data_IF_607993422452
#
_entry.id   IF_607993422452
#
_cell.length_a   1.000
_cell.length_b   1.000
_cell.length_c   1.000
_cell.angle_alpha   90.00
_cell.angle_beta   90.00
_cell.angle_gamma   90.00
#
_symmetry.space_group_name_H-M   'P 1'
#
loop_
_entity.id
_entity.type
_entity.pdbx_description
1 polymer ?
#
# COMPACT_ATOMS: atom_id res chain seq x y z
N UNK A 1 89.61 -34.12 4.32
CA UNK A 1 90.99 -33.82 4.24
C UNK A 1 91.27 -33.01 2.86
N UNK A 2 91.57 -32.00 2.90
CA UNK A 2 92.45 -30.92 1.75
C UNK A 2 90.74 -30.10 1.80
N UNK A 3 90.67 -28.53 1.22
CA UNK A 3 91.54 -27.27 1.08
C UNK A 3 91.27 -26.79 -0.57
N UNK A 4 91.68 -25.66 -1.19
CA UNK A 4 92.40 -24.97 -0.47
C UNK A 4 90.95 -23.23 -1.16
N UNK A 5 90.36 -22.73 -0.26
CA UNK A 5 90.74 -20.82 -0.25
C UNK A 5 89.97 -20.01 -1.70
N UNK A 6 89.38 -18.69 -1.31
CA UNK A 6 88.83 -17.85 -2.50
C UNK A 6 90.04 -16.83 -2.57
N UNK A 7 90.27 -15.57 -3.13
CA UNK A 7 88.95 -14.70 -3.63
C UNK A 7 89.32 -13.58 -4.71
N UNK A 8 87.63 -13.18 -5.40
CA UNK A 8 87.34 -11.99 -5.90
C UNK A 8 87.71 -11.19 -6.59
N UNK A 9 86.88 -10.27 -7.31
CA UNK A 9 86.89 -9.18 -8.04
C UNK A 9 86.05 -9.35 -9.42
N UNK A 10 85.84 -8.87 -10.19
CA UNK A 10 84.70 -7.50 -10.41
C UNK A 10 85.86 -6.79 -11.54
N UNK A 11 85.08 -6.36 -12.26
CA UNK A 11 85.14 -4.92 -12.92
C UNK A 11 86.16 -5.29 -14.30
N UNK A 12 85.93 -5.48 -15.31
CA UNK A 12 86.45 -4.62 -17.22
C UNK A 12 85.48 -5.91 -18.05
N UNK A 13 85.29 -6.00 -19.30
CA UNK A 13 84.69 -4.46 -19.51
C UNK A 13 83.50 -5.04 -20.75
N UNK A 14 82.62 -3.53 -20.74
CA UNK A 14 82.00 -3.09 -21.57
C UNK A 14 83.42 -2.63 -22.76
N UNK A 15 83.21 -3.44 -23.70
CA UNK A 15 83.39 -3.23 -25.30
C UNK A 15 82.43 -4.34 -25.63
N UNK A 16 80.97 -4.85 -25.86
CA UNK A 16 80.42 -5.54 -26.77
C UNK A 16 79.13 -4.91 -26.93
N UNK A 17 79.05 -4.01 -26.74
CA UNK A 17 77.66 -2.88 -27.77
C UNK A 17 78.50 -2.08 -28.61
N UNK A 18 78.31 -2.35 -29.58
CA UNK A 18 78.92 -1.61 -30.86
C UNK A 18 78.66 -2.10 -32.67
N UNK A 19 77.73 -3.47 -32.39
CA UNK A 19 77.82 -4.24 -33.89
C UNK A 19 76.82 -4.82 -33.96
N UNK A 20 75.74 -4.31 -33.45
CA UNK A 20 73.94 -4.72 -34.41
C UNK A 20 72.88 -3.27 -34.44
N UNK A 21 73.50 -3.04 -35.70
CA UNK A 21 73.00 -1.46 -36.12
C UNK A 21 73.15 -1.22 -37.74
N UNK A 22 72.30 -0.92 -38.69
CA UNK A 22 72.49 -0.70 -39.65
C UNK A 22 72.77 -1.65 -40.94
N UNK A 23 71.53 -2.88 -40.80
CA UNK A 23 70.67 -2.84 -42.54
C UNK A 23 69.69 -3.73 -41.39
N UNK A 24 68.11 -3.45 -42.60
CA UNK A 24 67.68 -2.90 -43.36
C UNK A 24 66.75 -1.80 -43.61
N UNK A 25 66.93 -1.00 -43.87
CA UNK A 25 65.44 0.28 -44.17
C UNK A 25 65.63 0.26 -45.69
N UNK A 26 63.86 -0.61 -45.94
CA UNK A 26 63.02 0.28 -46.78
C UNK A 26 61.63 -1.16 -46.75
N UNK A 27 60.54 -1.08 -46.11
CA UNK A 27 59.05 -1.20 -46.75
C UNK A 27 58.20 -0.63 -45.70
N UNK A 28 58.21 0.90 -46.28
CA UNK A 28 57.03 1.43 -45.66
C UNK A 28 55.87 0.65 -47.03
N UNK A 29 54.71 0.29 -46.80
CA UNK A 29 53.70 1.08 -47.15
C UNK A 29 52.68 -0.33 -46.94
N UNK A 30 51.13 -0.20 -45.79
CA UNK A 30 49.72 0.24 -45.51
C UNK A 30 49.09 -0.84 -45.07
N UNK A 31 48.98 -0.86 -44.22
CA UNK A 31 47.13 -1.73 -43.76
C UNK A 31 47.47 -0.93 -42.05
N UNK A 32 46.62 0.16 -42.28
CA UNK A 32 46.12 0.54 -40.87
C UNK A 32 44.42 -0.12 -40.89
N UNK A 33 44.44 -0.90 -40.52
CA UNK A 33 42.81 -1.47 -40.10
C UNK A 33 42.75 -0.96 -38.89
N UNK A 34 41.33 0.20 -38.71
CA UNK A 34 40.80 0.87 -37.78
C UNK A 34 39.73 -0.20 -36.78
N UNK A 35 40.35 -1.10 -36.29
CA UNK A 35 39.19 -1.36 -35.35
C UNK A 35 38.56 -0.59 -34.55
N UNK A 36 36.99 -0.37 -35.31
CA UNK A 36 36.31 0.59 -34.62
C UNK A 36 35.86 -0.14 -33.34
N UNK A 37 35.97 0.11 -32.11
CA UNK A 37 36.16 -0.40 -31.04
C UNK A 37 34.38 0.25 -31.12
N UNK A 38 33.50 -0.65 -31.26
CA UNK A 38 31.98 -0.03 -30.77
C UNK A 38 31.72 -0.08 -29.34
N UNK A 39 31.90 0.91 -28.79
CA UNK A 39 31.73 1.64 -27.27
C UNK A 39 30.06 1.31 -27.02
N UNK A 40 29.94 0.23 -26.44
CA UNK A 40 28.44 -0.27 -26.01
C UNK A 40 28.21 0.86 -25.13
N UNK A 41 27.55 1.68 -25.03
CA UNK A 41 26.78 2.75 -23.96
C UNK A 41 26.28 1.89 -23.34
N UNK A 42 26.30 1.20 -22.36
CA UNK A 42 25.81 0.98 -21.19
C UNK A 42 25.31 2.21 -20.61
N UNK A 43 23.64 2.39 -20.31
CA UNK A 43 22.97 3.17 -19.50
C UNK A 43 23.08 2.82 -18.69
N UNK A 44 23.62 3.48 -17.73
CA UNK A 44 23.30 3.37 -15.74
C UNK A 44 21.97 2.24 -15.58
N UNK A 45 22.28 1.19 -14.91
CA UNK A 45 21.12 0.40 -14.58
C UNK A 45 20.19 2.04 -13.69
N UNK A 46 21.07 2.93 -13.18
CA UNK A 46 20.39 3.66 -11.69
C UNK A 46 19.22 4.72 -12.90
N UNK A 47 19.70 5.07 -14.10
CA UNK A 47 18.53 5.87 -15.02
C UNK A 47 17.53 5.15 -15.01
N UNK A 48 17.63 3.54 -15.33
CA UNK A 48 16.53 3.06 -15.87
C UNK A 48 15.42 2.76 -14.33
N UNK A 49 16.42 2.39 -13.23
CA UNK A 49 15.63 2.55 -12.08
C UNK A 49 15.07 3.85 -11.82
N UNK A 50 15.19 4.85 -12.09
CA UNK A 50 14.58 6.51 -12.04
C UNK A 50 13.59 6.30 -13.33
N UNK A 51 13.10 5.56 -14.33
CA UNK A 51 12.07 5.28 -15.15
C UNK A 51 11.35 4.45 -15.34
N UNK A 52 10.76 3.57 -13.85
CA UNK A 52 10.18 2.46 -13.60
C UNK A 52 8.33 2.35 -13.51
N UNK A 53 7.47 1.86 -14.27
CA UNK A 53 6.14 1.75 -13.94
C UNK A 53 6.25 1.08 -12.35
N UNK A 54 5.66 2.13 -11.47
CA UNK A 54 5.34 2.53 -10.49
C UNK A 54 3.80 1.87 -9.66
N UNK A 55 3.30 0.95 -9.48
CA UNK A 55 1.85 0.71 -9.30
C UNK A 55 1.55 1.26 -7.39
N UNK A 56 1.48 2.19 -7.11
CA UNK A 56 0.71 2.46 -5.51
C UNK A 56 -0.93 2.54 -5.79
N UNK A 57 -0.86 2.30 -4.51
CA UNK A 57 -2.66 2.01 -3.82
C UNK A 57 -2.74 3.28 -2.82
N UNK A 58 -3.56 4.22 -2.36
CA UNK A 58 -3.91 4.54 -1.49
C UNK A 58 -4.99 4.31 -0.87
N UNK A 59 -5.36 4.34 0.51
CA UNK A 59 -6.68 4.05 1.22
C UNK A 59 -7.20 5.03 2.22
N UNK A 60 -8.32 5.18 2.06
CA UNK A 60 -9.41 5.85 2.83
C UNK A 60 -10.74 5.37 3.16
N UNK A 61 -10.76 5.13 4.45
CA UNK A 61 -12.06 4.61 5.25
C UNK A 61 -11.56 5.54 6.64
N UNK A 62 -12.76 5.59 7.35
CA UNK A 62 -13.06 6.17 8.38
C UNK A 62 -12.17 5.65 9.57
N UNK A 63 -11.76 6.27 10.15
CA UNK A 63 -10.83 5.86 11.72
C UNK A 63 -11.78 4.42 12.59
N UNK A 64 -13.33 5.51 13.13
CA UNK A 64 -13.94 4.44 13.73
C UNK A 64 -15.34 4.55 13.10
N UNK A 65 -15.90 3.60 13.12
CA UNK A 65 -17.04 3.11 12.73
C UNK A 65 -18.11 2.89 13.68
N UNK A 66 -19.44 2.65 13.83
CA UNK A 66 -20.95 2.18 14.56
C UNK A 66 -20.76 1.02 14.28
N UNK A 67 -20.83 0.02 15.18
CA UNK A 67 -20.99 -2.00 15.53
C UNK A 67 -22.06 -1.63 15.04
N UNK A 68 -22.50 -2.79 13.62
CA UNK A 68 -23.36 -2.89 12.93
C UNK A 68 -23.22 -2.04 11.52
N UNK A 69 -22.63 -0.96 11.49
CA UNK A 69 -23.08 -0.04 10.67
C UNK A 69 -22.23 0.23 8.84
N UNK A 70 -22.61 0.81 7.88
CA UNK A 70 -21.70 0.42 6.76
C UNK A 70 -20.71 1.88 7.22
N UNK A 71 -19.54 1.15 6.32
CA UNK A 71 -18.21 1.55 6.01
C UNK A 71 -17.87 1.84 4.60
N UNK A 72 -17.48 2.99 4.71
CA UNK A 72 -17.41 3.75 3.28
C UNK A 72 -15.97 3.52 3.01
N UNK A 73 -15.53 2.49 2.01
CA UNK A 73 -13.55 2.46 1.90
C UNK A 73 -13.71 2.98 0.62
N UNK A 74 -13.31 3.89 0.19
CA UNK A 74 -12.33 4.19 -1.41
C UNK A 74 -10.65 3.69 -0.96
N UNK A 75 -10.60 3.52 -2.43
CA UNK A 75 -8.94 2.88 -2.85
C UNK A 75 -9.05 3.24 -3.79
N UNK A 76 -7.51 4.01 -4.03
CA UNK A 76 -6.82 4.57 -5.29
C UNK A 76 -5.82 4.17 -5.28
N UNK A 77 -6.19 3.64 -6.88
CA UNK A 77 -5.06 3.59 -7.46
C UNK A 77 -3.80 4.23 -8.71
N UNK A 78 -2.80 4.52 -8.58
CA UNK A 78 -1.94 5.05 -9.23
C UNK A 78 -1.02 4.76 -9.53
N UNK A 79 -0.34 5.03 -10.90
CA UNK A 79 0.96 5.03 -11.07
C UNK A 79 2.27 5.94 -10.72
N UNK A 80 2.76 5.54 -9.79
CA UNK A 80 3.87 7.09 -9.24
C UNK A 80 4.93 6.69 -10.38
N UNK A 81 5.31 6.71 -11.19
CA UNK A 81 6.39 6.24 -12.06
C UNK A 81 7.26 7.34 -12.34
N UNK A 82 8.27 7.50 -12.67
CA UNK A 82 9.00 8.40 -12.97
C UNK A 82 8.81 8.60 -14.63
N UNK A 83 8.85 9.53 -14.78
CA UNK A 83 8.92 10.02 -16.46
C UNK A 83 7.42 9.47 -17.35
N UNK A 84 7.41 8.58 -18.68
CA UNK A 84 6.02 8.35 -19.64
C UNK A 84 5.55 7.00 -19.54
N UNK A 85 6.31 5.94 -18.63
CA UNK A 85 6.53 4.67 -18.53
C UNK A 85 4.91 4.43 -18.05
N UNK A 86 4.66 3.01 -19.16
CA UNK A 86 2.84 2.58 -18.95
C UNK A 86 2.98 1.68 -18.53
N UNK A 87 1.89 1.17 -17.47
CA UNK A 87 1.72 0.08 -16.65
C UNK A 87 0.61 -0.63 -17.45
N UNK A 88 0.44 -2.08 -17.57
CA UNK A 88 -0.90 -2.70 -18.25
C UNK A 88 -1.67 -3.48 -17.67
N UNK A 89 -2.99 -3.67 -17.12
CA UNK A 89 -3.89 -4.07 -16.83
C UNK A 89 -4.11 -3.69 -15.18
N UNK A 90 -4.11 -2.65 -15.02
CA UNK A 90 -4.20 -2.18 -13.24
C UNK A 90 -4.98 -2.59 -12.44
N UNK A 91 -4.93 -3.50 -11.52
CA UNK A 91 -5.48 -4.51 -10.43
C UNK A 91 -5.26 -3.49 -8.82
N UNK A 92 -6.53 -3.39 -8.06
CA UNK A 92 -5.99 -3.18 -6.88
C UNK A 92 -6.32 -4.39 -5.98
N UNK A 93 -5.57 -5.08 -4.74
CA UNK A 93 -6.06 -5.82 -3.64
C UNK A 93 -6.41 -5.22 -2.87
N UNK A 94 -7.28 -5.79 -2.09
CA UNK A 94 -7.87 -5.35 -0.81
C UNK A 94 -8.04 -6.46 -0.08
N UNK A 95 -7.40 -6.96 1.42
CA UNK A 95 -7.91 -7.87 2.22
C UNK A 95 -8.25 -7.26 3.48
N UNK A 96 -10.02 -7.98 3.48
CA UNK A 96 -10.96 -7.42 4.22
C UNK A 96 -10.88 -8.47 5.62
N UNK A 97 -10.73 -7.78 6.81
CA UNK A 97 -10.86 -8.67 7.81
C UNK A 97 -12.24 -9.21 8.14
N UNK A 98 -12.36 -10.15 7.68
CA UNK A 98 -14.01 -10.64 7.97
C UNK A 98 -14.02 -11.44 9.36
N UNK A 99 -13.20 -12.36 9.87
CA UNK A 99 -13.06 -12.91 10.80
C UNK A 99 -13.23 -12.13 11.99
N UNK A 100 -12.92 -10.87 11.72
CA UNK A 100 -12.06 -10.28 12.99
C UNK A 100 -11.36 -10.68 14.04
N UNK A 101 -11.80 -10.72 15.52
CA UNK A 101 -10.32 -10.68 16.40
C UNK A 101 -11.17 -12.42 16.78
N UNK A 102 -12.42 -12.83 16.90
CA UNK A 102 -12.75 -14.18 17.36
C UNK A 102 -12.76 -15.16 16.99
N UNK A 103 -12.90 -15.12 15.91
CA UNK A 103 -12.59 -15.84 14.25
C UNK A 103 -12.98 -17.08 13.95
N UNK A 104 -13.45 -18.09 12.64
CA UNK A 104 -13.89 -19.04 12.38
C UNK A 104 -15.60 -19.17 12.86
N UNK A 105 -16.59 -19.69 13.77
CA UNK A 105 -17.88 -20.22 13.08
C UNK A 105 -19.08 -19.01 13.44
N UNK A 106 -18.36 -17.62 13.39
CA UNK A 106 -19.27 -16.66 13.44
C UNK A 106 -18.67 -14.93 13.35
N UNK A 107 -17.97 -15.10 12.29
CA UNK A 107 -17.18 -13.68 11.67
C UNK A 107 -17.68 -12.22 12.37
N UNK A 108 -17.05 -11.88 13.56
CA UNK A 108 -17.30 -10.73 13.33
C UNK A 108 -16.55 -8.89 12.87
N UNK A 109 -16.15 -9.37 12.04
CA UNK A 109 -15.37 -8.35 11.59
C UNK A 109 -15.99 -7.44 10.42
N UNK A 110 -15.29 -6.69 9.16
CA UNK A 110 -15.38 -6.27 8.26
C UNK A 110 -16.18 -7.12 7.33
N UNK A 111 -17.35 -6.63 6.53
CA UNK A 111 -17.55 -7.72 5.05
C UNK A 111 -17.58 -6.86 4.17
N UNK A 112 -17.34 -7.48 2.62
CA UNK A 112 -17.85 -7.08 1.75
C UNK A 112 -19.78 -6.41 1.51
N UNK A 113 -20.49 -5.53 1.37
CA UNK A 113 -21.59 -5.25 1.14
C UNK A 113 -22.69 -5.15 0.08
N UNK A 114 -21.56 -5.05 -1.22
CA UNK A 114 -22.11 -4.91 -2.72
C UNK A 114 -20.52 -4.78 -3.56
N UNK A 115 -20.80 -5.16 -4.94
CA UNK A 115 -19.47 -4.62 -5.65
C UNK A 115 -18.68 -3.64 -5.29
N UNK A 116 -17.53 -3.27 -5.99
CA UNK A 116 -17.10 -2.07 -6.00
C UNK A 116 -17.14 -1.70 -7.46
N UNK A 117 -17.54 -0.73 -7.09
CA UNK A 117 -17.97 0.50 -8.35
C UNK A 117 -16.79 1.48 -8.33
N UNK A 118 -16.31 2.18 -9.68
CA UNK A 118 -15.35 2.99 -10.35
C UNK A 118 -16.36 3.92 -11.06
N UNK A 119 -16.46 5.37 -10.99
CA UNK A 119 -17.20 6.48 -10.95
C UNK A 119 -19.01 5.84 -11.37
N UNK A 120 -19.27 5.31 -9.70
CA UNK A 120 -20.36 4.70 -9.90
C UNK A 120 -21.07 3.33 -10.58
N UNK A 121 -20.36 3.05 -11.54
CA UNK A 121 -20.19 1.89 -12.53
C UNK A 121 -19.42 0.49 -11.41
N UNK A 122 -20.46 -0.20 -11.25
CA UNK A 122 -19.72 -1.70 -11.08
C UNK A 122 -18.57 -2.02 -11.86
N UNK A 123 -17.29 -2.77 -11.19
CA UNK A 123 -15.96 -3.21 -11.91
C UNK A 123 -16.40 -4.77 -11.52
N UNK A 124 -15.39 -5.28 -12.14
CA UNK A 124 -15.09 -6.43 -12.08
C UNK A 124 -14.34 -6.91 -10.94
N UNK A 125 -15.27 -7.70 -9.62
CA UNK A 125 -14.37 -8.06 -8.10
C UNK A 125 -14.19 -9.62 -8.06
N UNK A 126 -13.38 -9.95 -7.81
CA UNK A 126 -13.54 -11.22 -7.40
C UNK A 126 -13.04 -11.79 -6.22
N UNK A 127 -13.89 -12.22 -4.85
CA UNK A 127 -13.31 -12.82 -3.75
C UNK A 127 -12.88 -13.62 -3.59
N UNK A 128 -11.51 -14.12 -2.94
CA UNK A 128 -11.06 -15.38 -2.20
C UNK A 128 -10.77 -15.19 -1.16
N UNK A 129 -11.76 -16.24 -0.37
CA UNK A 129 -11.33 -16.55 1.20
C UNK A 129 -10.43 -17.41 1.33
N UNK A 130 -9.76 -16.93 1.91
CA UNK A 130 -8.21 -17.59 3.06
C UNK A 130 -9.01 -18.90 3.15
N UNK A 131 -8.42 -20.17 3.03
CA UNK A 131 -8.78 -21.10 3.90
C UNK A 131 -8.20 -21.77 4.79
N UNK A 132 -8.68 -22.44 5.93
CA UNK A 132 -8.06 -23.15 6.86
C UNK A 132 -7.25 -24.03 6.89
N UNK A 133 -5.75 -23.69 6.41
CA UNK A 133 -5.10 -25.08 6.43
C UNK A 133 -4.66 -25.29 8.17
N UNK A 134 -4.98 -24.90 8.89
CA UNK A 134 -4.77 -25.33 10.23
C UNK A 134 -4.14 -24.81 11.11
N UNK A 135 -3.27 -23.52 10.65
CA UNK A 135 -2.17 -22.36 11.37
C UNK A 135 -2.90 -21.12 11.54
N UNK A 136 -4.14 -20.91 11.76
CA UNK A 136 -4.88 -19.60 11.42
C UNK A 136 -4.99 -18.87 10.04
N UNK A 137 -3.83 -19.30 9.59
CA UNK A 137 -4.20 -18.56 7.99
C UNK A 137 -4.10 -19.46 7.44
N UNK A 138 -4.16 -18.94 6.20
CA UNK A 138 -5.05 -19.37 4.57
C UNK A 138 -3.60 -18.55 3.53
N UNK A 139 -3.97 -19.52 2.22
CA UNK A 139 -3.23 -18.79 1.06
C UNK A 139 -4.11 -19.67 -0.22
N UNK A 140 -4.00 -18.43 -1.07
CA UNK A 140 -4.67 -18.31 -2.28
C UNK A 140 -4.01 -17.92 -3.68
N UNK A 141 -4.32 -18.23 -4.49
CA UNK A 141 -3.53 -17.85 -5.62
C UNK A 141 -4.47 -17.10 -6.28
N UNK A 142 -3.47 -15.84 -6.87
CA UNK A 142 -3.88 -14.45 -7.28
C UNK A 142 -4.76 -14.95 -8.69
N UNK A 143 -5.93 -14.05 -9.37
CA UNK A 143 -6.60 -14.68 -10.14
C UNK A 143 -5.64 -14.22 -11.53
N UNK A 144 -5.16 -12.97 -11.40
CA UNK A 144 -4.56 -12.35 -12.47
C UNK A 144 -2.65 -11.93 -12.52
N UNK A 145 -2.24 -11.39 -11.24
CA UNK A 145 -0.86 -12.00 -11.28
C UNK A 145 0.09 -13.04 -11.01
N UNK A 146 0.91 -13.41 -12.02
CA UNK A 146 1.57 -14.31 -12.11
C UNK A 146 3.20 -13.33 -11.63
N UNK A 147 4.20 -14.54 -11.51
CA UNK A 147 5.69 -14.61 -11.24
C UNK A 147 6.00 -14.79 -12.59
N UNK A 148 7.50 -14.35 -12.95
CA UNK A 148 8.15 -14.62 -13.95
C UNK A 148 8.40 -15.98 -15.18
N UNK A 149 7.43 -17.27 -14.29
CA UNK A 149 7.55 -18.68 -14.39
C UNK A 149 5.73 -18.36 -15.05
N UNK A 150 5.28 -17.52 -15.09
CA UNK A 150 3.85 -17.99 -15.22
C UNK A 150 2.71 -18.57 -14.17
N UNK A 151 3.52 -18.88 -13.05
CA UNK A 151 2.19 -19.59 -11.81
C UNK A 151 1.88 -18.11 -11.37
N UNK A 152 0.47 -18.26 -10.98
CA UNK A 152 -0.24 -17.34 -9.88
C UNK A 152 0.75 -16.94 -9.03
N UNK A 153 0.65 -15.72 -8.77
CA UNK A 153 1.19 -14.73 -7.21
C UNK A 153 0.31 -16.00 -6.10
N UNK A 154 0.85 -16.11 -5.12
CA UNK A 154 0.00 -16.80 -3.58
C UNK A 154 0.12 -15.48 -2.88
N UNK A 155 -1.12 -15.02 -2.37
CA UNK A 155 -1.29 -13.98 -1.19
C UNK A 155 -1.61 -15.37 0.24
N UNK A 156 -1.42 -14.64 1.14
CA UNK A 156 -1.29 -15.72 2.38
C UNK A 156 -2.28 -14.46 3.21
N UNK A 157 -2.94 -15.28 3.72
CA UNK A 157 -3.84 -13.84 4.73
C UNK A 157 -4.48 -15.08 5.94
N UNK A 158 -5.14 -14.35 7.21
CA UNK A 158 -6.08 -15.09 8.34
C UNK A 158 -7.18 -15.73 7.53
N UNK A 159 -6.75 -16.89 7.91
CA UNK A 159 -8.11 -18.03 7.78
C UNK A 159 -9.90 -17.32 7.92
N UNK A 160 -10.38 -17.49 6.92
CA UNK A 160 -11.66 -16.74 6.55
C UNK A 160 -11.58 -15.46 6.41
N UNK A 161 -10.70 -14.85 6.55
CA UNK A 161 -10.89 -13.44 5.69
C UNK A 161 -10.61 -13.51 4.20
N UNK A 162 -11.22 -12.01 3.59
CA UNK A 162 -11.33 -12.22 2.02
C UNK A 162 -9.91 -11.79 1.41
N UNK A 163 -9.61 -11.92 0.50
CA UNK A 163 -8.79 -11.25 -0.61
C UNK A 163 -9.93 -10.44 -1.50
N UNK A 164 -9.70 -9.24 -1.63
CA UNK A 164 -10.84 -8.84 -2.91
C UNK A 164 -10.22 -8.20 -4.11
N UNK A 165 -10.29 -9.06 -4.99
CA UNK A 165 -9.39 -8.86 -6.28
C UNK A 165 -10.42 -7.18 -6.93
N UNK A 166 -9.85 -6.50 -7.61
CA UNK A 166 -10.46 -5.18 -8.27
C UNK A 166 -10.00 -4.81 -9.44
N UNK A 167 -10.08 -5.54 -10.47
CA UNK A 167 -9.88 -5.07 -12.18
C UNK A 167 -10.64 -3.94 -12.63
N UNK A 168 -9.43 -2.86 -12.79
CA UNK A 168 -9.96 -1.73 -12.90
C UNK A 168 -9.97 -1.69 -14.35
N UNK A 169 -11.52 -0.72 -15.00
CA UNK A 169 -11.76 -0.91 -16.11
C UNK A 169 -10.74 0.28 -17.53
N UNK A 170 -9.46 -0.54 -17.02
CA UNK A 170 -8.16 0.51 -18.25
C UNK A 170 -7.50 -0.99 -18.61
N UNK A 171 -7.39 -0.93 -20.08
CA UNK A 171 -6.36 -1.84 -20.87
C UNK A 171 -4.53 -1.25 -20.09
N UNK A 172 -4.28 0.07 -19.73
CA UNK A 172 -3.41 0.76 -19.33
C UNK A 172 -3.65 2.07 -18.39
N UNK A 173 -2.40 2.17 -17.47
CA UNK A 173 -2.13 3.70 -16.66
C UNK A 173 -1.14 4.36 -16.97
N UNK A 174 -0.95 5.54 -17.29
CA UNK A 174 0.00 6.69 -17.62
C UNK A 174 0.56 6.94 -16.23
N UNK A 175 2.04 7.60 -15.59
CA UNK A 175 1.82 8.26 -14.74
C UNK A 175 1.15 10.23 -14.55
N UNK A 176 1.14 10.35 -15.88
CA UNK A 176 0.34 11.74 -15.64
C UNK A 176 -1.50 11.34 -15.90
N UNK A 177 -2.01 10.33 -15.65
CA UNK A 177 -3.48 9.91 -15.31
C UNK A 177 -3.77 10.39 -14.06
N UNK A 178 -4.82 11.14 -13.43
CA UNK A 178 -5.45 10.92 -12.02
C UNK A 178 -5.56 9.61 -11.68
N UNK A 179 -5.07 9.59 -9.88
CA UNK A 179 -5.46 8.32 -9.41
C UNK A 179 -6.59 7.88 -9.34
N UNK A 180 -7.02 6.87 -9.86
CA UNK A 180 -8.65 6.35 -10.03
C UNK A 180 -9.24 5.32 -8.57
N UNK A 181 -10.02 6.44 -8.40
CA UNK A 181 -10.46 6.12 -7.29
C UNK A 181 -11.89 5.27 -6.90
N UNK A 182 -11.81 3.90 -6.50
CA UNK A 182 -12.64 2.64 -6.34
C UNK A 182 -13.21 2.70 -4.94
N UNK A 183 -14.76 3.00 -5.37
CA UNK A 183 -15.45 2.59 -4.16
C UNK A 183 -15.84 1.08 -3.50
N UNK A 184 -14.97 0.68 -2.36
CA UNK A 184 -15.83 -0.71 -2.21
C UNK A 184 -16.50 -0.48 -1.33
N UNK A 185 -17.75 -0.91 -1.05
CA UNK A 185 -19.17 -0.91 0.00
C UNK A 185 -18.70 -2.01 1.34
N UNK A 186 -18.07 -1.95 2.44
CA UNK A 186 -17.93 -2.51 3.48
C UNK A 186 -19.06 -2.47 4.74
N UNK A 187 -19.81 -3.42 5.38
CA UNK A 187 -20.46 -3.46 6.37
C UNK A 187 -19.37 -4.36 7.93
N UNK A 188 -19.42 -3.15 8.89
CA UNK A 188 -19.34 -3.67 10.06
C UNK A 188 -20.11 -4.78 10.52
N UNK A 189 -19.81 -5.79 11.42
CA UNK A 189 -20.49 -6.47 12.02
C UNK A 189 -21.40 -5.94 13.38
N UNK A 190 -23.01 -6.27 13.83
CA UNK A 190 -23.24 -6.22 14.93
C UNK A 190 -22.77 -6.74 16.48
N UNK A 191 -21.78 -7.54 15.51
CA UNK A 191 -21.05 -8.26 17.12
C UNK A 191 -19.43 -8.14 17.33
N UNK A 192 -18.96 -7.14 16.41
CA UNK A 192 -17.76 -6.45 16.24
C UNK A 192 -17.15 -5.85 17.48
N UNK A 193 -16.07 -6.63 18.07
CA UNK A 193 -14.94 -6.34 19.33
C UNK A 193 -15.06 -4.85 19.61
N UNK A 194 -15.81 -4.04 20.48
CA UNK A 194 -15.61 -3.14 20.72
C UNK A 194 -14.16 -3.00 21.60
N UNK A 195 -13.70 -1.33 20.36
CA UNK A 195 -12.60 -0.58 20.46
C UNK A 195 -11.18 -1.71 19.58
N UNK A 196 -11.63 -2.51 18.89
CA UNK A 196 -10.63 -3.72 18.64
C UNK A 196 -10.51 -3.65 17.25
N UNK A 197 -9.41 -2.95 16.92
CA UNK A 197 -9.48 -2.06 15.47
C UNK A 197 -9.32 -3.41 13.92
N UNK A 198 -10.00 -3.31 13.35
CA UNK A 198 -10.32 -4.43 12.17
C UNK A 198 -9.00 -3.89 11.25
N UNK A 199 -8.24 -4.45 10.98
CA UNK A 199 -6.67 -3.37 9.55
C UNK A 199 -7.59 -4.30 8.33
N UNK A 200 -7.85 -3.08 7.65
CA UNK A 200 -8.03 -3.24 6.41
C UNK A 200 -6.33 -3.23 5.66
N UNK A 201 -5.86 -4.12 4.54
CA UNK A 201 -4.83 -3.66 4.05
C UNK A 201 -5.24 -4.15 2.38
N UNK A 202 -3.97 -3.26 1.76
CA UNK A 202 -4.49 -3.47 0.09
C UNK A 202 -2.55 -3.56 -0.47
N UNK A 203 -2.90 -3.91 -1.76
CA UNK A 203 -2.10 -3.80 -2.83
C UNK A 203 -2.12 -3.43 -4.10
N UNK A 204 -1.24 -2.44 -5.06
CA UNK A 204 -1.91 -2.92 -6.05
C UNK A 204 -0.90 -3.37 -7.18
N UNK A 205 -1.31 -3.16 -8.38
CA UNK A 205 -0.09 -3.90 -9.64
C UNK A 205 -0.91 -3.54 -10.98
N UNK A 206 0.15 -3.95 -11.87
CA UNK A 206 -0.21 -4.15 -13.41
C UNK A 206 0.03 -5.62 -14.15
N UNK A 207 -1.35 -6.66 -14.17
CA UNK A 207 -0.89 -7.85 -14.49
C UNK A 207 0.25 -8.02 -15.64
N UNK A 208 -0.10 -6.99 -16.73
CA UNK A 208 0.92 -7.27 -17.96
C UNK A 208 2.45 -6.60 -17.64
N UNK A 209 2.27 -5.95 -16.52
CA UNK A 209 3.92 -5.51 -16.42
C UNK A 209 3.71 -4.03 -17.12
N UNK A 210 4.71 -4.22 -18.09
CA UNK A 210 5.35 -2.82 -18.61
C UNK A 210 4.88 -2.71 -20.47
N UNK A 211 4.30 -4.06 -20.82
CA UNK A 211 4.10 -3.99 -21.95
C UNK A 211 2.24 -4.25 -22.11
N UNK A 212 1.65 -4.76 -23.43
CA UNK A 212 0.19 -5.47 -22.97
C UNK A 212 -0.16 -6.59 -23.24
N UNK A 213 0.99 -7.36 -23.43
CA UNK A 213 1.04 -9.23 -23.54
C UNK A 213 0.96 -9.72 -22.45
N UNK A 214 0.18 -11.16 -22.43
CA UNK A 214 0.27 -12.13 -21.06
C UNK A 214 1.67 -12.94 -21.45
N UNK A 215 2.85 -12.20 -21.09
CA UNK A 215 4.64 -12.68 -21.55
C UNK A 215 4.94 -12.87 -20.05
N UNK A 216 4.52 -13.51 -19.24
CA UNK A 216 5.14 -13.24 -17.76
C UNK A 216 6.83 -13.66 -17.74
N UNK A 217 7.07 -14.41 -18.73
CA UNK A 217 8.77 -14.95 -18.45
C UNK A 217 9.41 -13.72 -19.28
N UNK A 218 8.42 -12.82 -20.37
CA UNK A 218 9.52 -12.00 -20.38
C UNK A 218 8.91 -10.44 -19.48
N UNK A 219 7.87 -10.14 -19.49
CA UNK A 219 7.53 -9.39 -18.25
C UNK A 219 6.39 -9.76 -16.85
N UNK A 220 6.73 -10.17 -16.00
CA UNK A 220 6.12 -10.52 -15.06
C UNK A 220 4.84 -9.81 -14.54
N UNK A 221 4.03 -9.69 -13.62
CA UNK A 221 3.33 -8.95 -13.33
C UNK A 221 3.91 -7.87 -11.77
N UNK A 222 4.37 -6.67 -11.98
CA UNK A 222 4.60 -5.50 -11.55
C UNK A 222 3.09 -5.50 -9.85
N UNK A 223 3.81 -5.44 -9.05
CA UNK A 223 2.74 -5.04 -7.92
C UNK A 223 3.99 -3.97 -7.04
N UNK A 224 2.94 -3.48 -6.00
CA UNK A 224 3.64 -2.48 -5.05
C UNK A 224 4.11 -3.21 -3.60
N UNK A 225 4.16 -4.20 -3.31
CA UNK A 225 4.03 -4.97 -2.72
C UNK A 225 4.41 -6.50 -3.09
N UNK A 226 5.58 -6.66 -2.92
CA UNK A 226 5.55 -8.16 -3.29
C UNK A 226 5.82 -9.64 -2.34
N UNK A 227 5.90 -9.15 -1.41
CA UNK A 227 5.17 -10.59 0.07
C UNK A 227 3.95 -11.09 -0.03
N UNK A 228 4.58 -12.32 -0.60
CA UNK A 228 3.09 -13.51 -0.05
C UNK A 228 2.36 -13.03 0.70
N UNK A 229 2.40 -12.64 2.16
CA UNK A 229 1.93 -12.26 3.46
C UNK A 229 1.42 -10.90 3.46
N UNK A 230 -0.11 -10.85 3.23
CA UNK A 230 -0.76 -10.10 3.35
C UNK A 230 -0.40 -8.95 4.57
N UNK A 231 0.00 -9.73 5.92
CA UNK A 231 0.61 -8.63 6.86
C UNK A 231 1.34 -7.75 7.18
N UNK A 232 2.16 -8.38 5.82
CA UNK A 232 3.26 -7.62 5.62
C UNK A 232 3.29 -6.17 4.34
N UNK A 233 2.04 -6.26 3.68
CA UNK A 233 1.82 -5.03 2.93
C UNK A 233 1.64 -3.69 3.54
N UNK A 234 2.47 -2.23 2.63
CA UNK A 234 2.68 -1.26 3.14
C UNK A 234 1.58 -0.34 3.50
N UNK A 235 0.69 -0.53 2.37
CA UNK A 235 -0.64 0.18 2.85
C UNK A 235 -1.93 -0.48 3.63
N UNK A 236 -1.66 0.37 4.96
CA UNK A 236 -2.63 -0.26 5.83
C UNK A 236 -4.19 1.29 6.26
N UNK A 237 -5.09 0.47 6.66
CA UNK A 237 -5.90 1.47 7.56
C UNK A 237 -6.74 0.50 8.34
N UNK A 238 -6.97 1.15 9.54
CA UNK A 238 -8.03 0.46 10.71
C UNK A 238 -8.73 1.42 10.86
N UNK A 239 -10.35 0.62 10.83
CA UNK A 239 -11.45 1.11 11.36
C UNK A 239 -11.34 0.75 12.45
N UNK A 240 -11.90 1.27 13.71
CA UNK A 240 -11.98 1.08 15.09
C UNK A 240 -13.65 0.50 15.00
N UNK A 241 -14.51 0.01 15.97
CA UNK A 241 -15.69 -0.90 15.94
C UNK A 241 -15.82 0.10 17.47
N UNK A 242 -16.84 1.37 17.22
CA UNK A 242 -17.46 2.18 18.51
C UNK A 242 -19.04 1.93 18.54
N UNK A 243 -18.86 2.02 19.94
CA UNK A 243 -20.26 1.83 20.31
C UNK A 243 -21.55 2.95 20.80
N UNK A 244 -20.79 4.41 20.72
CA UNK A 244 -21.13 5.83 21.27
C UNK A 244 -19.69 6.67 20.70
N UNK A 245 -20.44 7.49 20.14
CA UNK A 245 -19.82 9.50 19.88
C UNK A 245 -20.10 10.01 20.86
N UNK A 246 -19.49 10.78 21.39
CA UNK A 246 -20.38 11.92 22.08
C UNK A 246 -19.54 13.14 21.62
N UNK A 247 -20.35 14.11 21.38
CA UNK A 247 -20.12 15.38 20.34
C UNK A 247 -20.38 16.92 21.59
N UNK A 248 -19.51 17.63 21.73
CA UNK A 248 -20.01 18.75 22.45
C UNK A 248 -19.80 19.84 21.70
N UNK A 249 -20.99 20.99 21.11
CA UNK A 249 -20.80 21.76 20.60
C UNK A 249 -21.25 22.97 21.52
N UNK A 250 -20.89 24.43 21.11
CA UNK A 250 -21.22 25.44 21.72
C UNK A 250 -22.16 26.46 20.69
N UNK A 251 -23.19 26.44 20.88
CA UNK A 251 -24.30 26.99 20.37
C UNK A 251 -24.66 28.74 20.11
N UNK A 252 -23.10 29.28 20.68
CA UNK A 252 -22.97 30.64 20.67
C UNK A 252 -22.89 31.21 18.93
N UNK A 253 -24.08 31.61 18.56
CA UNK A 253 -24.38 32.37 17.07
C UNK A 253 -22.74 33.01 15.76
N UNK A 254 -21.90 33.53 16.75
CA UNK A 254 -20.92 34.39 16.39
C UNK A 254 -19.28 34.02 16.83
N UNK A 255 -18.74 32.88 17.43
CA UNK A 255 -17.83 32.77 18.11
C UNK A 255 -17.12 33.99 18.84
N UNK A 256 -18.46 34.71 19.36
CA UNK A 256 -18.40 35.60 19.99
C UNK A 256 -18.06 35.64 21.17
N UNK A 257 -16.84 36.57 22.24
CA UNK A 257 -16.10 36.59 22.69
C UNK A 257 -16.63 37.45 24.07
N UNK A 258 -17.75 37.99 24.14
CA UNK A 258 -18.37 38.61 25.35
C UNK A 258 -18.73 37.75 26.51
N UNK A 259 -18.05 38.06 28.02
CA UNK A 259 -18.22 37.15 28.80
C UNK A 259 -18.93 37.92 30.28
N UNK A 260 -19.26 37.12 30.78
CA UNK A 260 -20.03 37.73 32.04
C UNK A 260 -21.38 37.20 32.15
N UNK A 261 -21.88 37.82 33.51
CA UNK A 261 -23.43 37.08 33.72
C UNK A 261 -24.63 37.36 32.72
N UNK A 262 -24.74 38.36 32.11
CA UNK A 262 -26.01 38.88 30.86
C UNK A 262 -25.54 38.00 29.83
N UNK A 263 -24.19 37.03 29.16
CA UNK A 263 -23.73 36.56 28.37
C UNK A 263 -23.85 35.14 28.00
N UNK A 264 -24.97 34.40 28.68
CA UNK A 264 -25.41 32.86 29.00
C UNK A 264 -24.65 32.73 27.65
N UNK A 265 -24.03 31.38 27.62
CA UNK A 265 -23.57 30.62 26.21
C UNK A 265 -24.83 28.86 26.27
N UNK A 266 -24.99 28.58 25.54
CA UNK A 266 -25.76 26.98 25.57
C UNK A 266 -24.49 26.27 25.02
N UNK A 267 -24.80 25.07 25.18
CA UNK A 267 -24.02 24.08 24.83
C UNK A 267 -24.61 22.55 24.79
N UNK A 268 -24.61 22.28 23.60
CA UNK A 268 -25.42 20.68 23.36
C UNK A 268 -24.50 19.60 23.44
N UNK A 269 -24.59 18.78 24.09
CA UNK A 269 -24.04 16.98 23.83
C UNK A 269 -24.77 16.29 23.59
N UNK A 270 -24.16 16.18 22.52
CA UNK A 270 -24.87 14.89 21.34
C UNK A 270 -23.94 13.44 21.73
N UNK A 271 -24.80 12.60 21.75
CA UNK A 271 -24.47 11.31 22.06
C UNK A 271 -25.38 10.58 20.83
N UNK A 272 -24.55 10.10 20.03
CA UNK A 272 -24.82 8.81 19.16
C UNK A 272 -24.67 7.34 19.49
N UNK A 273 -25.35 6.49 19.33
CA UNK A 273 -25.45 4.86 20.03
C UNK A 273 -25.35 4.25 18.53
N UNK A 274 -24.34 3.51 18.20
CA UNK A 274 -24.95 2.11 17.21
C UNK A 274 -25.88 1.81 17.03
N UNK A 275 -26.39 1.59 15.38
CA UNK A 275 -27.96 1.20 15.27
C UNK A 275 -27.95 -0.27 15.68
N UNK A 276 -29.20 -0.10 16.76
CA UNK A 276 -29.70 -1.72 16.73
C UNK A 276 -28.88 -1.79 18.30
N UNK A 277 -28.23 -1.31 19.08
CA UNK A 277 -27.51 -1.30 20.02
C UNK A 277 -28.29 -0.69 21.36
N UNK A 278 -27.81 -1.63 22.34
CA UNK A 278 -28.67 -1.11 23.60
C UNK A 278 -27.89 -0.64 24.97
N UNK A 279 -27.70 0.82 25.77
CA UNK A 279 -27.13 1.18 26.67
C UNK A 279 -27.65 0.99 27.12
N UNK A 280 -27.60 -0.01 28.90
CA UNK A 280 -27.86 0.40 29.99
C UNK A 280 -27.02 1.11 31.15
N UNK A 281 -27.59 1.78 31.96
CA UNK A 281 -26.69 2.07 32.77
C UNK A 281 -25.51 3.71 32.46
N UNK A 282 -26.37 4.63 31.63
CA UNK A 282 -25.40 5.70 30.83
C UNK A 282 -25.63 6.87 31.45
N UNK A 283 -24.62 7.33 32.06
CA UNK A 283 -24.66 8.56 32.63
C UNK A 283 -23.25 9.24 31.43
N UNK A 284 -23.72 10.82 31.51
CA UNK A 284 -22.71 11.96 31.07
C UNK A 284 -22.48 12.80 32.43
N UNK A 285 -20.86 13.13 32.25
CA UNK A 285 -20.46 14.05 33.31
C UNK A 285 -19.69 14.89 32.11
N UNK A 286 -19.85 15.91 32.71
CA UNK A 286 -18.86 17.30 31.65
C UNK A 286 -18.22 18.26 32.97
N UNK A 287 -17.09 18.19 32.67
CA UNK A 287 -16.26 18.92 33.96
C UNK A 287 -15.87 20.46 33.00
N UNK A 288 -16.96 21.36 33.42
CA UNK A 288 -16.32 22.93 32.77
C UNK A 288 -15.37 23.19 33.57
N UNK A 289 -14.46 24.34 32.92
CA UNK A 289 -13.60 24.85 32.92
C UNK A 289 -13.75 26.18 34.10
N UNK A 290 -13.25 26.53 35.07
CA UNK A 290 -13.41 27.73 35.76
C UNK A 290 -13.83 28.77 35.72
N UNK A 291 -13.67 29.23 34.60
CA UNK A 291 -14.56 30.37 33.90
C UNK A 291 -15.85 30.07 33.44
N UNK A 292 -16.65 29.02 33.28
CA UNK A 292 -18.06 28.80 32.84
C UNK A 292 -18.60 28.25 34.34
N UNK A 293 -19.84 29.02 34.50
CA UNK A 293 -20.71 29.09 35.53
C UNK A 293 -21.65 28.14 34.91
N UNK A 294 -22.20 27.07 35.20
CA UNK A 294 -23.32 26.27 35.16
C UNK A 294 -24.68 26.99 35.56
N UNK A 295 -25.43 27.47 34.76
CA UNK A 295 -26.74 27.94 34.97
C UNK A 295 -28.27 27.25 35.58
N UNK A 296 -28.06 25.76 35.35
CA UNK A 296 -28.82 25.22 35.78
C UNK A 296 -29.74 24.43 34.79
N UNK A 297 -29.72 25.04 33.20
CA UNK A 297 -31.33 25.22 32.45
C UNK A 297 -30.69 23.60 31.42
N UNK A 298 -30.63 22.83 31.84
CA UNK A 298 -30.08 21.64 31.24
C UNK A 298 -31.44 20.98 31.12
N UNK A 299 -31.46 20.46 29.15
CA UNK A 299 -32.35 19.43 29.18
C UNK A 299 -32.32 18.31 28.38
N UNK A 300 -32.81 17.13 28.36
CA UNK A 300 -32.63 15.91 27.81
C UNK A 300 -33.71 15.42 26.68
N UNK A 301 -33.23 15.40 25.46
CA UNK A 301 -33.83 15.14 24.17
C UNK A 301 -33.41 13.99 24.01
N UNK A 302 -34.29 12.74 23.39
CA UNK A 302 -33.79 11.69 23.10
C UNK A 302 -34.56 11.73 21.87
N UNK A 303 -34.23 11.83 20.71
CA UNK A 303 -35.01 11.33 19.56
C UNK A 303 -33.88 10.09 19.28
N UNK A 304 -34.64 9.53 18.40
CA UNK A 304 -34.99 7.88 17.63
C UNK A 304 -34.34 8.77 16.16
N UNK A 305 -32.97 7.99 15.88
CA UNK A 305 -32.46 7.67 14.41
C UNK A 305 -33.23 7.30 13.48
N UNK A 306 -34.29 7.83 13.11
CA UNK A 306 -34.98 7.20 11.61
C UNK A 306 -34.05 7.10 10.94
N UNK A 307 -33.15 6.16 10.48
CA UNK A 307 -32.56 5.50 8.93
C UNK A 307 -33.47 5.36 8.27
N UNK A 308 -33.70 6.14 6.83
CA UNK A 308 -34.36 5.33 5.83
C UNK A 308 -34.02 3.99 5.35
N UNK A 309 -35.15 3.54 4.90
CA UNK A 309 -35.83 1.98 4.54
C UNK A 309 -34.86 2.00 3.04
#
# INVERSE_FOLDING_TARGET
MIHFSSPNRINAAIDRIKSVFVADRENVLRRVHSRSRRITTTESLETRALLAVTPVVAISAPSDAFIGSAVNLTVSFDNAGSGSETGYGPIIDVVVPVNGTDGGASPDGLNTAGPATYLGTPITTIELTFPNGGGGTGSVNHPFFKDSSGNPLVVTGNTGDKLVVMQLPFGSFTPDQPAAAVNLPLTMSNLADLNVPLTIRTRSGFQYGVDPLDNPGSDPSLVSDSPSNSSTWSVSQAVNPILTRLTKQNLAPESETATGPNFPRQYQIVVEVAQGQTITNFDVSDLLPPEIVYLGNGSLNVSPSLSPV
#
